data_IF_898649424642
#
_entry.id   IF_898649424642
#
_cell.length_a   1.000
_cell.length_b   1.000
_cell.length_c   1.000
_cell.angle_alpha   90.00
_cell.angle_beta   90.00
_cell.angle_gamma   90.00
#
_symmetry.space_group_name_H-M   'P 1'
#
loop_
_entity.id
_entity.type
_entity.pdbx_description
1 polymer ?
#
# COMPACT_ATOMS: atom_id res chain seq x y z
N UNK A 1 -21.33 4.23 -8.69
CA UNK A 1 -20.45 4.09 -8.21
C UNK A 1 -20.65 3.66 -6.51
N UNK A 2 -20.49 2.10 -6.58
CA UNK A 2 -20.56 1.44 -5.44
C UNK A 2 -19.53 1.19 -4.49
N UNK A 3 -19.94 2.16 -3.48
CA UNK A 3 -18.70 2.35 -2.95
C UNK A 3 -18.43 0.86 -1.52
N UNK A 4 -18.18 -0.25 -1.63
CA UNK A 4 -18.05 -1.19 -0.70
C UNK A 4 -17.11 -0.57 0.79
N UNK A 5 -17.70 -0.55 1.43
CA UNK A 5 -17.25 0.20 2.36
C UNK A 5 -16.93 -0.98 3.67
N UNK A 6 -15.58 -0.93 3.99
CA UNK A 6 -15.04 -2.13 4.78
C UNK A 6 -15.49 -1.87 6.32
N UNK A 7 -15.87 -2.21 7.04
CA UNK A 7 -16.81 -1.32 8.31
C UNK A 7 -15.25 -2.14 9.17
N UNK A 8 -15.06 -3.12 9.35
CA UNK A 8 -14.26 -3.98 10.31
C UNK A 8 -12.78 -4.05 10.23
N UNK A 9 -12.23 -3.03 9.42
CA UNK A 9 -10.91 -3.34 9.80
C UNK A 9 -9.84 -2.94 10.87
N UNK A 10 -10.21 -4.23 11.53
CA UNK A 10 -9.61 -3.51 13.22
C UNK A 10 -7.59 -3.50 12.72
N UNK A 11 -7.32 -2.72 12.88
CA UNK A 11 -5.21 -2.85 12.49
C UNK A 11 -5.21 -2.93 14.40
N UNK A 12 -5.52 -3.82 15.07
CA UNK A 12 -4.38 -4.11 16.80
C UNK A 12 -3.19 -4.49 16.25
N UNK A 13 -2.11 -3.79 16.86
CA UNK A 13 -0.22 -3.92 17.17
C UNK A 13 -0.43 -4.57 18.45
N UNK A 14 0.29 -5.71 18.35
CA UNK A 14 1.20 -6.34 19.50
C UNK A 14 2.74 -7.04 19.36
N UNK A 15 3.51 -5.84 19.38
CA UNK A 15 4.74 -5.98 18.92
C UNK A 15 5.62 -7.23 20.01
N UNK A 16 4.97 -7.81 20.85
CA UNK A 16 5.51 -8.87 21.68
C UNK A 16 6.72 -10.24 21.15
N UNK A 17 6.30 -9.97 19.66
CA UNK A 17 6.90 -11.63 19.06
C UNK A 17 7.57 -10.56 17.50
N UNK A 18 8.93 -11.49 16.76
CA UNK A 18 8.77 -11.09 15.73
C UNK A 18 7.76 -11.70 14.59
N UNK A 19 7.50 -12.51 14.87
CA UNK A 19 6.31 -13.10 14.07
C UNK A 19 5.31 -12.43 14.11
N UNK A 20 4.51 -11.07 15.04
CA UNK A 20 3.60 -10.50 14.79
C UNK A 20 3.80 -9.36 14.31
N UNK A 21 5.17 -8.47 14.74
CA UNK A 21 5.44 -7.43 14.14
C UNK A 21 5.84 -7.84 12.64
N UNK A 22 5.99 -8.72 11.75
CA UNK A 22 6.08 -9.40 10.72
C UNK A 22 4.34 -9.53 10.12
N UNK A 23 3.65 -9.66 10.82
CA UNK A 23 2.39 -9.78 10.31
C UNK A 23 1.98 -8.53 10.19
N UNK A 24 2.16 -7.59 11.21
CA UNK A 24 1.84 -6.30 11.06
C UNK A 24 2.08 -5.41 9.83
N UNK A 25 3.61 -5.63 9.50
CA UNK A 25 3.86 -5.18 8.00
C UNK A 25 3.05 -5.42 7.18
N UNK A 26 3.26 -7.09 6.92
CA UNK A 26 1.97 -7.24 6.11
C UNK A 26 0.81 -6.98 6.08
N UNK A 27 0.26 -6.23 7.19
CA UNK A 27 -0.99 -6.05 7.08
C UNK A 27 -0.89 -4.50 6.42
N UNK A 28 0.03 -3.76 6.89
CA UNK A 28 0.31 -2.40 6.53
C UNK A 28 0.22 -1.83 5.07
N UNK A 29 1.27 -3.08 4.68
CA UNK A 29 1.86 -3.17 3.19
C UNK A 29 0.13 -3.37 2.30
N UNK A 30 -0.24 -4.36 2.81
CA UNK A 30 -2.22 -4.50 2.40
C UNK A 30 -2.90 -3.17 2.14
N UNK A 31 -2.73 -2.82 3.71
CA UNK A 31 -3.18 -1.43 3.45
C UNK A 31 -3.04 -0.62 2.62
N UNK A 32 -2.01 -0.20 2.05
CA UNK A 32 -1.24 0.99 1.11
C UNK A 32 -1.45 0.44 -0.12
N UNK A 33 -1.36 -1.00 -0.70
CA UNK A 33 -1.81 -1.55 -1.85
C UNK A 33 -3.31 -1.45 -1.99
N UNK A 34 -4.64 -1.47 -1.57
CA UNK A 34 -5.85 -1.23 -1.14
C UNK A 34 -6.29 0.45 -1.35
N UNK A 35 -5.49 1.11 -0.64
CA UNK A 35 -5.84 2.48 -1.18
C UNK A 35 -4.90 3.14 -2.17
N UNK A 36 -3.77 2.55 -3.06
CA UNK A 36 -3.28 2.82 -3.79
C UNK A 36 -4.35 2.13 -5.19
N UNK A 37 -5.19 1.34 -5.19
CA UNK A 37 -6.07 0.77 -5.99
C UNK A 37 -7.22 1.75 -5.87
N UNK A 38 -7.74 2.45 -4.50
CA UNK A 38 -8.95 3.28 -4.88
C UNK A 38 -8.45 4.53 -5.80
N UNK A 39 -7.30 5.11 -5.42
CA UNK A 39 -7.05 6.07 -5.96
C UNK A 39 -7.52 6.58 -7.23
N UNK A 40 -7.52 7.46 -8.28
CA UNK A 40 -7.89 7.99 -9.86
C UNK A 40 -6.24 7.47 -9.98
N UNK A 41 -7.02 7.24 -10.89
CA UNK A 41 -5.80 6.41 -12.31
C UNK A 41 -4.37 7.72 -12.69
N UNK A 42 -4.84 9.07 -12.57
CA UNK A 42 -3.94 10.00 -12.83
C UNK A 42 -3.34 10.25 -11.27
N UNK A 43 -3.98 9.90 -10.36
CA UNK A 43 -3.19 10.36 -8.67
C UNK A 43 -2.00 8.71 -8.46
N UNK A 44 -3.11 8.35 -8.89
CA UNK A 44 -2.09 6.72 -8.60
C UNK A 44 -0.38 6.94 -9.91
N UNK A 45 -0.31 7.68 -11.04
CA UNK A 45 0.48 7.83 -12.07
C UNK A 45 1.49 9.04 -11.91
N UNK A 46 0.88 9.99 -10.85
CA UNK A 46 1.38 10.78 -10.21
C UNK A 46 2.40 10.39 -8.56
N UNK A 47 1.68 9.46 -8.44
CA UNK A 47 2.29 9.32 -6.92
C UNK A 47 3.54 8.07 -7.01
N UNK A 48 3.17 7.30 -7.85
CA UNK A 48 4.36 6.57 -8.59
C UNK A 48 5.62 6.97 -9.10
N UNK A 49 5.09 8.50 -9.94
CA UNK A 49 6.29 9.30 -10.42
C UNK A 49 7.05 9.72 -9.31
N UNK A 50 5.96 10.98 -8.08
CA UNK A 50 7.03 11.14 -7.16
C UNK A 50 7.91 10.06 -5.83
N UNK A 51 7.28 8.96 -6.24
CA UNK A 51 7.91 7.93 -5.35
C UNK A 51 8.85 7.48 -6.00
N UNK A 52 9.68 7.74 -7.61
CA UNK A 52 10.71 7.62 -8.16
C UNK A 52 11.51 8.94 -8.43
N UNK A 53 10.83 10.10 -7.95
CA UNK A 53 11.58 11.31 -7.68
C UNK A 53 12.44 11.23 -6.96
N UNK A 54 11.89 10.68 -5.47
CA UNK A 54 12.55 10.55 -4.17
C UNK A 54 14.40 9.92 -4.35
N UNK A 55 14.16 9.18 -5.29
CA UNK A 55 15.55 8.40 -6.26
C UNK A 55 15.85 7.60 -4.81
N UNK A 56 14.70 6.97 -3.88
CA UNK A 56 15.32 6.01 -2.84
C UNK A 56 15.34 4.31 -3.35
N UNK A 57 15.88 3.96 -2.84
CA UNK A 57 16.07 2.14 -3.39
C UNK A 57 14.57 1.94 -2.74
N UNK A 58 14.08 2.16 -1.14
CA UNK A 58 13.14 1.15 -0.85
C UNK A 58 11.51 2.32 -2.06
N UNK A 59 11.62 3.46 -1.90
CA UNK A 59 10.86 4.35 -2.35
C UNK A 59 10.68 3.58 -3.94
N UNK A 60 11.23 3.52 -4.72
CA UNK A 60 11.29 2.54 -5.76
C UNK A 60 10.93 1.34 -6.07
N UNK A 61 11.27 0.38 -4.93
CA UNK A 61 11.00 -0.53 -5.10
C UNK A 61 9.47 -0.67 -4.43
N UNK A 62 9.03 -0.14 -3.67
CA UNK A 62 7.51 -0.15 -3.36
C UNK A 62 6.83 0.94 -4.43
N UNK A 63 7.08 1.68 -5.32
CA UNK A 63 6.60 1.85 -6.64
C UNK A 63 6.51 0.38 -7.71
N UNK A 64 7.36 -0.17 -7.37
CA UNK A 64 7.61 -1.32 -9.02
C UNK A 64 6.38 -2.10 -7.75
N UNK A 65 6.07 -2.56 -6.63
CA UNK A 65 5.07 -3.24 -6.32
C UNK A 65 3.95 -2.93 -6.50
N UNK A 66 3.43 -1.60 -6.42
CA UNK A 66 2.35 -0.60 -6.12
C UNK A 66 2.08 -0.42 -8.12
N UNK A 67 2.94 -0.67 -8.85
CA UNK A 67 2.76 -0.59 -10.19
C UNK A 67 2.16 -2.03 -10.79
N UNK A 68 2.29 -3.38 -10.06
CA UNK A 68 1.47 -4.53 -10.27
C UNK A 68 0.08 -4.35 -9.94
N UNK A 69 -0.39 -3.67 -9.10
CA UNK A 69 -2.06 -3.37 -8.97
C UNK A 69 -2.77 -2.38 -9.88
N UNK A 70 -2.16 -1.77 -10.92
CA UNK A 70 -2.32 -0.80 -12.09
C UNK A 70 -2.68 -2.31 -13.40
N UNK A 71 -2.23 -3.80 -13.15
CA UNK A 71 -2.13 -4.67 -14.38
C UNK A 71 -3.17 -5.38 -14.40
N UNK A 72 -4.43 -4.80 -14.45
CA UNK A 72 -5.84 -5.31 -14.67
C UNK A 72 -6.82 -4.19 -14.92
#
# INVERSE_FOLDING_TARGET
MITRRIQNVQISTDSGTKEQVASEVGALKFAVALMFCRMPKEDQKYLLLEMRQLNDAYSNKLADELQQFQLK
#
